data_IF_313636496315
#
_entry.id   IF_313636496315
#
_cell.length_a   1.000
_cell.length_b   1.000
_cell.length_c   1.000
_cell.angle_alpha   90.00
_cell.angle_beta   90.00
_cell.angle_gamma   90.00
#
_symmetry.space_group_name_H-M   'P 1'
#
loop_
_entity.id
_entity.type
_entity.pdbx_description
1 polymer ?
#
# COMPACT_ATOMS: atom_id res chain seq x y z
N UNK A 1 25.85 17.00 -7.51
CA UNK A 1 26.02 16.01 -6.64
C UNK A 1 25.02 16.56 -6.05
N UNK A 2 24.98 18.02 -5.52
CA UNK A 2 23.58 18.53 -4.57
C UNK A 2 22.24 17.86 -5.13
N UNK A 3 21.97 17.83 -6.36
CA UNK A 3 20.17 17.58 -6.70
C UNK A 3 19.55 16.15 -5.86
N UNK A 4 19.83 15.78 -5.75
CA UNK A 4 19.45 14.67 -5.17
C UNK A 4 18.76 14.94 -3.88
N UNK A 5 20.26 15.27 -2.94
CA UNK A 5 19.69 15.11 -1.76
C UNK A 5 18.70 16.52 -1.48
N UNK A 6 18.54 17.31 -2.52
CA UNK A 6 17.57 18.70 -2.43
C UNK A 6 15.99 17.74 -2.42
N UNK A 7 16.19 17.10 -3.70
CA UNK A 7 15.21 16.32 -4.27
C UNK A 7 14.15 15.82 -2.94
N UNK A 8 14.99 14.76 -2.04
CA UNK A 8 14.57 14.10 -1.41
C UNK A 8 13.80 14.84 0.20
N UNK A 9 14.66 16.14 0.42
CA UNK A 9 14.13 16.70 1.26
C UNK A 9 12.98 17.88 0.69
N UNK A 10 12.67 17.80 -0.58
CA UNK A 10 11.55 18.43 -1.12
C UNK A 10 10.37 17.43 -0.90
N UNK A 11 10.60 16.25 -1.84
CA UNK A 11 9.76 14.85 -1.25
C UNK A 11 9.53 14.53 0.26
N UNK A 12 10.09 14.99 1.10
CA UNK A 12 9.44 14.58 2.68
C UNK A 12 9.08 15.92 3.02
N UNK A 13 9.08 16.83 2.36
CA UNK A 13 8.65 18.47 3.12
C UNK A 13 7.13 18.48 2.18
N UNK A 14 6.77 18.00 0.85
CA UNK A 14 5.51 17.74 0.20
C UNK A 14 4.93 16.81 0.84
N UNK A 15 5.20 15.56 1.29
CA UNK A 15 4.81 14.77 1.65
C UNK A 15 4.08 14.88 3.00
N UNK A 16 5.14 15.41 4.24
CA UNK A 16 4.52 15.85 5.43
C UNK A 16 3.39 17.12 5.34
N UNK A 17 3.49 17.82 4.21
CA UNK A 17 2.38 18.85 4.04
C UNK A 17 1.07 18.50 3.58
N UNK A 18 1.24 17.22 2.84
CA UNK A 18 0.15 16.79 2.91
C UNK A 18 -0.28 16.08 3.64
N UNK A 19 -0.13 15.39 4.32
CA UNK A 19 -0.12 14.42 5.24
C UNK A 19 -0.39 15.04 6.21
N UNK A 20 -0.39 16.21 7.01
CA UNK A 20 -0.55 17.22 7.91
C UNK A 20 -2.18 17.52 8.11
N UNK A 21 -2.75 18.00 7.28
CA UNK A 21 -3.93 17.79 6.93
C UNK A 21 -4.90 16.37 7.60
N UNK A 22 -5.39 16.14 8.55
CA UNK A 22 -6.09 14.47 8.54
C UNK A 22 -7.24 14.58 7.64
N UNK A 23 -7.01 13.12 7.12
CA UNK A 23 -7.85 12.88 5.99
C UNK A 23 -7.70 13.50 4.51
N UNK A 24 -6.42 13.74 3.97
CA UNK A 24 -6.07 14.25 2.86
C UNK A 24 -5.85 12.65 1.90
N UNK A 25 -5.47 11.91 2.79
CA UNK A 25 -5.68 10.74 1.77
C UNK A 25 -6.36 9.98 1.79
N UNK A 26 -7.61 10.40 1.78
CA UNK A 26 -8.38 9.29 2.45
C UNK A 26 -9.54 8.85 1.18
N UNK A 27 -9.37 9.97 0.16
CA UNK A 27 -9.94 9.48 -0.86
C UNK A 27 -9.25 7.64 -1.87
N UNK A 28 -7.93 8.49 -1.80
CA UNK A 28 -6.69 7.18 -2.48
C UNK A 28 -7.17 5.69 -1.18
N UNK A 29 -7.27 5.98 -0.40
CA UNK A 29 -7.47 4.92 0.93
C UNK A 29 -8.88 3.98 1.23
N UNK A 30 -9.69 5.29 0.32
CA UNK A 30 -11.09 4.21 0.03
C UNK A 30 -11.03 3.56 -1.17
N UNK A 31 -10.48 3.72 -2.06
CA UNK A 31 -10.69 3.29 -3.41
C UNK A 31 -9.28 2.34 -3.47
N UNK A 32 -8.10 2.12 -2.64
CA UNK A 32 -7.80 1.20 -2.45
C UNK A 32 -7.95 -0.22 -1.36
N UNK A 33 -8.67 0.12 -0.42
CA UNK A 33 -9.46 -0.76 0.64
C UNK A 33 -11.14 -1.35 -0.20
N UNK A 34 -11.78 -0.60 -1.35
CA UNK A 34 -12.83 -0.94 -2.09
C UNK A 34 -11.98 -1.97 -3.36
N UNK A 35 -11.21 -1.60 -4.06
CA UNK A 35 -10.49 -2.66 -4.86
C UNK A 35 -9.77 -3.75 -4.37
N UNK A 36 -9.12 -3.55 -3.22
CA UNK A 36 -8.48 -4.65 -2.52
C UNK A 36 -9.59 -5.81 -1.78
N UNK A 37 -10.25 -5.12 -0.92
CA UNK A 37 -11.66 -6.33 -0.45
C UNK A 37 -12.43 -7.26 -1.92
N UNK A 38 -12.69 -6.11 -3.13
CA UNK A 38 -13.53 -6.85 -4.15
C UNK A 38 -12.06 -7.70 -4.88
N UNK A 39 -11.11 -7.71 -4.97
CA UNK A 39 -10.11 -8.80 -5.38
C UNK A 39 -9.83 -9.92 -4.73
N UNK A 40 -9.95 -9.64 -3.57
CA UNK A 40 -10.29 -10.65 -2.38
C UNK A 40 -11.28 -11.82 -2.47
N UNK A 41 -11.86 -11.29 -2.54
CA UNK A 41 -13.34 -11.52 -2.80
C UNK A 41 -13.59 -12.60 -4.04
N UNK A 42 -13.10 -12.17 -5.48
CA UNK A 42 -13.35 -12.83 -6.45
C UNK A 42 -11.96 -14.11 -6.44
N UNK A 43 -10.79 -13.44 -5.22
CA UNK A 43 -9.75 -15.00 -5.65
C UNK A 43 -10.22 -15.76 -4.72
N UNK A 44 -10.71 -15.34 -3.97
CA UNK A 44 -10.67 -16.39 -2.42
C UNK A 44 -12.02 -16.56 -2.23
N UNK A 45 -12.72 -16.15 -2.50
CA UNK A 45 -14.23 -16.73 -2.27
C UNK A 45 -15.00 -15.25 -1.40
N UNK A 46 -16.73 -15.22 -1.81
CA UNK A 46 -17.33 -14.61 -0.99
C UNK A 46 -17.11 -14.14 0.29
N UNK A 47 -17.12 -12.92 0.84
CA UNK A 47 -17.08 -12.98 2.09
C UNK A 47 -15.67 -13.03 3.40
N UNK A 48 -15.05 -13.30 2.12
CA UNK A 48 -13.32 -13.33 3.00
C UNK A 48 -12.83 -12.45 2.90
N UNK A 49 -13.49 -11.27 2.52
CA UNK A 49 -13.14 -9.56 2.81
C UNK A 49 -13.79 -8.47 3.06
N UNK A 50 -14.58 -8.18 4.18
CA UNK A 50 -15.64 -7.34 4.22
C UNK A 50 -14.98 -5.82 4.20
N UNK A 51 -15.68 -4.92 3.74
CA UNK A 51 -15.60 -3.53 4.03
C UNK A 51 -16.01 -3.22 5.02
N UNK A 52 -14.88 -2.35 5.85
CA UNK A 52 -15.80 -1.65 7.01
C UNK A 52 -15.42 -0.04 7.11
N UNK A 53 -15.64 0.49 8.44
CA UNK A 53 -15.75 1.93 8.38
C UNK A 53 -14.11 1.95 9.95
N UNK A 54 -13.15 2.80 9.55
CA UNK A 54 -12.37 3.28 10.73
C UNK A 54 -12.60 4.50 10.52
N UNK A 55 -12.66 5.28 11.96
CA UNK A 55 -12.77 6.52 11.71
C UNK A 55 -13.69 7.72 11.44
N UNK A 56 -14.89 6.59 10.48
CA UNK A 56 -16.04 7.48 9.68
C UNK A 56 -15.76 7.07 8.06
N UNK A 57 -14.54 6.53 8.06
CA UNK A 57 -14.29 6.00 6.45
C UNK A 57 -13.95 4.87 6.12
N UNK A 58 -14.36 4.57 4.81
CA UNK A 58 -14.97 3.52 4.43
C UNK A 58 -13.25 2.84 4.33
N UNK A 59 -12.34 2.89 5.26
CA UNK A 59 -10.94 2.67 4.98
C UNK A 59 -10.23 1.19 5.30
N UNK A 60 -10.99 0.63 6.20
CA UNK A 60 -10.54 -0.81 6.89
C UNK A 60 -11.38 -1.95 6.28
N UNK A 61 -10.59 -3.01 6.09
CA UNK A 61 -10.89 -4.57 5.34
C UNK A 61 -10.74 -5.22 6.41
N UNK A 62 -11.80 -6.10 6.91
CA UNK A 62 -11.56 -7.17 7.67
C UNK A 62 -11.40 -8.50 6.80
N UNK A 63 -10.24 -9.01 6.87
CA UNK A 63 -10.35 -10.52 6.73
C UNK A 63 -11.25 -11.55 7.06
N UNK A 64 -11.38 -12.86 6.48
CA UNK A 64 -12.30 -13.54 7.42
C UNK A 64 -11.47 -15.35 7.01
N UNK A 65 -10.99 -15.67 8.29
CA UNK A 65 -10.72 -16.96 7.84
C UNK A 65 -10.76 -18.12 9.01
N UNK A 66 -11.31 -18.99 8.82
CA UNK A 66 -11.20 -20.24 10.06
C UNK A 66 -10.41 -20.32 11.01
N UNK A 67 -9.26 -19.93 10.78
CA UNK A 67 -7.86 -20.21 11.16
C UNK A 67 -7.40 -18.95 11.82
N UNK A 68 -7.54 -17.81 11.91
CA UNK A 68 -7.57 -16.57 12.33
C UNK A 68 -7.49 -16.46 13.48
N UNK A 69 -6.96 -15.69 14.69
CA UNK A 69 -6.85 -15.70 15.79
C UNK A 69 -8.75 -14.94 16.19
N UNK A 70 -8.98 -15.19 17.19
CA UNK A 70 -9.94 -14.24 17.63
C UNK A 70 -11.21 -14.92 18.11
N UNK A 71 -12.62 -14.52 18.29
CA UNK A 71 -13.74 -15.14 18.78
C UNK A 71 -14.50 -14.81 17.23
N UNK A 72 -14.18 -13.92 16.43
CA UNK A 72 -15.05 -13.92 14.77
C UNK A 72 -14.22 -14.10 13.94
N UNK A 73 -13.08 -14.88 14.19
CA UNK A 73 -11.77 -15.35 13.09
C UNK A 73 -12.01 -14.79 12.12
N UNK A 74 -11.09 -13.42 12.60
CA UNK A 74 -11.30 -11.77 11.76
C UNK A 74 -10.05 -11.33 12.15
N UNK A 75 -9.68 -10.43 10.83
CA UNK A 75 -8.21 -9.45 11.36
C UNK A 75 -8.52 -8.48 10.70
N UNK A 76 -8.67 -7.24 11.15
CA UNK A 76 -8.98 -6.02 10.85
C UNK A 76 -7.83 -5.23 10.33
N UNK A 77 -8.10 -4.95 9.23
CA UNK A 77 -6.64 -4.23 8.58
C UNK A 77 -7.02 -2.61 7.92
N UNK A 78 -6.57 -1.86 8.08
CA UNK A 78 -7.10 -0.40 7.43
C UNK A 78 -5.75 0.22 6.42
N UNK A 79 -6.12 0.70 5.47
CA UNK A 79 -5.10 1.43 4.32
C UNK A 79 -4.79 2.89 5.45
N UNK A 80 -3.72 3.09 5.70
CA UNK A 80 -2.61 4.04 6.10
C UNK A 80 -2.47 4.83 5.14
N UNK A 81 -2.05 6.12 5.62
CA UNK A 81 -1.19 7.19 4.54
C UNK A 81 -0.20 6.29 4.31
N UNK A 82 0.78 5.96 5.23
CA UNK A 82 1.98 5.04 5.01
C UNK A 82 1.67 3.80 3.83
N UNK A 83 0.16 3.34 3.94
CA UNK A 83 0.34 2.53 2.90
C UNK A 83 -0.03 2.61 1.33
N UNK A 84 -0.83 3.94 1.53
CA UNK A 84 -1.25 4.13 0.07
C UNK A 84 -0.43 4.78 -1.08
N UNK A 85 1.01 4.29 -1.12
CA UNK A 85 2.11 4.27 -1.92
C UNK A 85 2.40 5.61 -2.45
N UNK A 86 1.55 6.70 -1.79
CA UNK A 86 1.57 8.49 -1.88
C UNK A 86 3.18 8.76 -1.82
N UNK A 87 3.65 8.41 -0.89
CA UNK A 87 5.22 8.85 -0.75
C UNK A 87 6.07 8.42 -1.99
N UNK A 88 6.06 7.00 -2.45
CA UNK A 88 7.11 6.61 -3.81
C UNK A 88 6.41 6.90 -4.90
N UNK A 89 4.91 7.25 -4.99
CA UNK A 89 4.92 8.46 -6.25
C UNK A 89 5.15 9.18 -6.07
N UNK A 90 4.63 10.50 -5.20
CA UNK A 90 6.31 11.57 -5.22
C UNK A 90 6.92 11.76 -5.68
N UNK A 91 8.12 10.65 -4.51
CA UNK A 91 9.30 10.69 -4.88
C UNK A 91 9.58 10.36 -6.41
N UNK A 92 9.04 9.43 -7.12
CA UNK A 92 9.29 8.91 -8.59
C UNK A 92 9.35 10.15 -9.44
N UNK A 93 7.73 10.53 -9.17
CA UNK A 93 7.84 11.90 -9.86
C UNK A 93 8.65 13.30 -9.61
N UNK A 94 9.41 13.35 -8.63
CA UNK A 94 10.32 14.15 -8.34
C UNK A 94 11.27 13.63 -9.19
N UNK A 95 11.71 12.35 -9.32
CA UNK A 95 13.01 12.04 -9.77
C UNK A 95 12.66 12.37 -11.46
N UNK A 96 11.89 11.68 -11.92
CA UNK A 96 11.31 12.15 -13.02
C UNK A 96 11.22 13.84 -13.72
N UNK A 97 10.90 14.65 -12.80
CA UNK A 97 10.71 15.52 -13.10
C UNK A 97 12.04 16.71 -12.92
N UNK A 98 12.93 16.00 -12.32
CA UNK A 98 14.38 16.41 -12.36
C UNK A 98 15.61 15.96 -13.15
N UNK A 99 14.81 15.17 -14.09
CA UNK A 99 15.84 14.48 -15.16
C UNK A 99 16.08 15.20 -16.40
N UNK A 100 17.42 16.02 -16.44
CA UNK A 100 17.62 16.84 -18.14
C UNK A 100 17.30 16.47 -19.14
N UNK A 101 17.33 16.87 -20.00
CA UNK A 101 17.45 16.38 -21.28
C UNK A 101 16.02 16.05 -22.21
N UNK A 102 15.27 15.77 -21.05
CA UNK A 102 13.91 15.39 -21.74
C UNK A 102 12.40 15.88 -21.66
N UNK A 103 11.86 15.56 -22.69
CA UNK A 103 10.61 16.90 -22.70
C UNK A 103 9.86 16.67 -22.20
N UNK A 104 8.58 17.85 -21.71
CA UNK A 104 7.73 17.90 -20.47
C UNK A 104 6.29 16.94 -20.80
N UNK A 105 6.50 16.82 -22.21
CA UNK A 105 5.36 15.83 -22.26
C UNK A 105 5.73 13.90 -22.61
N UNK A 106 7.13 13.59 -22.69
CA UNK A 106 7.79 12.36 -22.07
C UNK A 106 7.70 12.14 -20.49
N UNK A 107 8.05 13.40 -19.96
CA UNK A 107 8.11 13.28 -18.18
C UNK A 107 6.10 13.00 -17.57
N UNK A 108 6.07 13.95 -18.08
CA UNK A 108 4.27 13.61 -18.16
C UNK A 108 4.03 12.42 -17.94
N UNK A 109 3.94 11.64 -19.39
CA UNK A 109 3.50 10.48 -19.45
C UNK A 109 4.24 9.87 -18.68
N UNK A 110 5.53 9.43 -18.21
CA UNK A 110 6.54 8.30 -17.33
C UNK A 110 5.87 8.16 -16.29
N UNK A 111 5.70 9.94 -15.52
CA UNK A 111 4.98 9.68 -14.52
C UNK A 111 3.49 9.33 -14.48
N UNK A 112 2.35 9.50 -15.21
CA UNK A 112 1.19 8.41 -14.95
C UNK A 112 1.60 7.26 -15.29
N UNK A 113 2.30 6.61 -16.07
CA UNK A 113 2.93 5.19 -16.24
C UNK A 113 3.27 5.05 -14.94
N UNK A 114 4.36 5.66 -14.33
CA UNK A 114 5.01 4.88 -13.06
C UNK A 114 4.02 4.96 -11.98
N UNK A 115 2.97 6.27 -11.46
CA UNK A 115 2.36 6.33 -10.81
C UNK A 115 1.62 4.83 -10.55
N UNK A 116 0.66 4.74 -11.80
CA UNK A 116 0.11 3.44 -11.98
C UNK A 116 0.22 2.46 -11.61
N UNK A 117 1.68 2.05 -12.33
CA UNK A 117 2.61 0.80 -11.56
C UNK A 117 2.86 0.58 -9.97
N UNK A 118 2.87 1.90 -10.04
CA UNK A 118 3.17 1.57 -8.12
C UNK A 118 1.92 1.62 -7.64
N UNK A 119 0.61 1.98 -7.76
CA UNK A 119 -0.68 1.70 -7.04
C UNK A 119 -1.24 0.61 -7.17
N UNK A 120 -0.59 -0.05 -8.34
CA UNK A 120 -1.32 -1.38 -8.93
C UNK A 120 -0.30 -2.37 -7.93
N UNK A 121 0.79 -2.46 -7.58
CA UNK A 121 2.11 -3.31 -7.14
C UNK A 121 1.22 -2.75 -5.32
N UNK A 122 1.24 -1.83 -5.48
CA UNK A 122 0.34 -1.65 -3.88
C UNK A 122 -0.86 -2.12 -4.16
N UNK A 123 -2.12 -2.28 -4.40
CA UNK A 123 -3.09 -3.37 -4.23
C UNK A 123 -2.57 -4.62 -4.65
N UNK A 124 -1.97 -5.15 -5.45
CA UNK A 124 -1.07 -6.75 -5.24
C UNK A 124 -0.58 -7.02 -3.75
N UNK A 125 0.22 -6.01 -3.12
CA UNK A 125 0.61 -6.68 -2.05
C UNK A 125 -0.57 -6.09 -0.63
N UNK A 126 -1.30 -5.82 -0.81
CA UNK A 126 -2.84 -5.64 0.01
C UNK A 126 -3.41 -7.19 -0.15
N UNK A 127 -3.72 -7.14 -1.12
CA UNK A 127 -4.32 -8.56 -1.50
C UNK A 127 -3.78 -10.07 -1.22
N UNK A 128 -2.19 -9.93 -1.24
CA UNK A 128 -1.73 -10.87 -0.68
C UNK A 128 -1.04 -11.23 0.93
N UNK A 129 -1.84 -10.43 1.81
CA UNK A 129 -2.10 -10.36 3.03
C UNK A 129 -2.88 -11.74 3.39
N UNK A 130 -3.42 -11.63 2.57
CA UNK A 130 -4.44 -12.54 2.66
C UNK A 130 -3.72 -14.50 2.94
N UNK A 131 -3.50 -14.40 1.87
CA UNK A 131 -3.24 -15.68 1.31
C UNK A 131 -1.73 -16.05 2.74
N UNK A 132 -0.61 -15.14 2.78
CA UNK A 132 0.84 -15.26 3.66
C UNK A 132 -0.16 -15.26 5.43
N UNK A 133 -1.33 -14.76 5.89
CA UNK A 133 -1.59 -14.80 7.16
C UNK A 133 -2.40 -16.14 7.04
N UNK A 134 -3.66 -16.46 6.29
CA UNK A 134 -4.02 -17.37 6.16
C UNK A 134 -3.13 -18.85 6.26
N UNK A 135 -2.33 -19.05 5.22
CA UNK A 135 -1.24 -19.98 5.41
C UNK A 135 -0.24 -20.39 6.86
N UNK A 136 0.10 -19.23 7.09
CA UNK A 136 0.62 -19.19 8.64
C UNK A 136 -0.28 -19.55 9.36
N UNK A 137 -1.73 -19.22 9.94
CA UNK A 137 -2.65 -19.02 10.70
C UNK A 137 -3.31 -20.55 10.59
N UNK A 138 -3.36 -21.22 9.58
CA UNK A 138 -2.97 -22.71 9.03
C UNK A 138 -2.45 -23.93 10.45
N UNK A 139 -0.87 -23.39 10.24
CA UNK A 139 -0.61 -24.19 10.97
C UNK A 139 -0.39 -24.14 12.49
N UNK A 140 -0.71 -22.68 12.88
CA UNK A 140 -0.76 -22.69 14.44
C UNK A 140 -2.18 -21.88 14.47
N UNK A 141 -3.31 -22.46 14.25
CA UNK A 141 -4.98 -21.94 14.80
C UNK A 141 -4.89 -20.76 15.70
N UNK A 142 -5.63 -19.61 15.62
CA UNK A 142 -6.18 -19.39 17.09
C UNK A 142 -4.78 -18.46 17.70
N UNK A 143 -3.58 -18.62 16.93
CA UNK A 143 -2.21 -18.37 17.88
C UNK A 143 -2.18 -16.72 16.85
N UNK A 144 -2.22 -15.28 17.80
CA UNK A 144 -2.08 -14.49 16.97
C UNK A 144 -0.50 -13.89 16.63
N UNK A 145 0.48 -14.74 16.82
CA UNK A 145 1.61 -15.00 16.57
C UNK A 145 1.57 -15.31 15.10
N UNK A 146 0.90 -16.12 14.62
CA UNK A 146 0.37 -16.40 12.95
C UNK A 146 0.95 -15.21 12.07
N UNK A 147 -0.06 -14.22 12.78
CA UNK A 147 -0.28 -13.02 11.42
C UNK A 147 0.96 -12.11 11.32
N UNK A 148 2.43 -12.44 12.44
CA UNK A 148 3.21 -12.15 12.12
C UNK A 148 4.01 -12.54 10.70
N UNK A 149 3.97 -13.50 10.19
CA UNK A 149 4.60 -13.49 8.73
C UNK A 149 3.79 -12.50 7.81
N UNK A 150 2.61 -11.92 7.55
CA UNK A 150 1.83 -11.00 6.96
C UNK A 150 2.90 -9.62 7.38
N UNK A 151 2.96 -9.51 8.65
CA UNK A 151 3.61 -8.22 9.19
C UNK A 151 5.25 -8.25 8.75
N UNK A 152 5.77 -9.52 8.76
CA UNK A 152 7.03 -8.96 7.95
C UNK A 152 7.36 -9.16 6.50
N UNK A 153 6.10 -10.01 6.09
CA UNK A 153 6.05 -9.58 4.77
C UNK A 153 5.84 -7.68 4.15
N UNK A 154 4.94 -7.35 5.15
CA UNK A 154 4.02 -5.92 4.64
C UNK A 154 5.75 -5.00 5.13
N UNK A 155 6.64 -5.17 6.08
CA UNK A 155 7.88 -4.34 6.39
C UNK A 155 8.90 -4.78 5.29
N UNK A 156 8.97 -6.04 4.66
CA UNK A 156 9.94 -6.28 4.03
C UNK A 156 9.19 -5.86 2.35
N UNK A 157 8.74 -5.64 2.06
CA UNK A 157 8.00 -5.06 0.86
C UNK A 157 8.08 -3.26 0.97
N UNK A 158 8.07 -3.27 1.81
CA UNK A 158 7.75 -1.53 2.20
C UNK A 158 9.27 -1.16 2.18
N UNK A 159 10.16 -1.59 2.73
CA UNK A 159 11.76 -1.69 2.95
C UNK A 159 12.08 -1.71 1.47
N UNK A 160 12.25 -3.20 0.76
CA UNK A 160 13.07 -3.35 -0.17
C UNK A 160 12.51 -3.02 -1.60
N UNK A 161 10.79 -2.84 -1.79
CA UNK A 161 10.23 -2.86 -2.63
C UNK A 161 10.67 -1.40 -3.45
N UNK A 162 10.84 -0.34 -2.28
CA UNK A 162 11.24 1.08 -2.92
C UNK A 162 12.54 0.88 -3.47
N UNK A 163 13.47 0.09 -3.09
CA UNK A 163 14.71 0.40 -3.14
C UNK A 163 14.77 -0.62 -4.88
N UNK A 164 13.89 -1.57 -5.12
CA UNK A 164 13.56 -1.79 -6.04
C UNK A 164 13.37 -0.84 -7.57
N UNK A 165 12.56 -0.17 -7.08
CA UNK A 165 11.89 0.84 -7.72
C UNK A 165 13.37 2.11 -8.41
N UNK A 166 13.76 1.85 -7.05
CA UNK A 166 15.26 3.30 -7.39
C UNK A 166 16.06 2.24 -8.89
N UNK A 167 16.03 1.10 -8.40
CA UNK A 167 17.21 0.56 -9.46
C UNK A 167 16.66 0.04 -10.80
N UNK A 168 15.40 -0.57 -10.98
CA UNK A 168 14.81 -0.41 -11.99
C UNK A 168 14.50 1.00 -13.05
N UNK A 169 14.66 2.48 -12.57
CA UNK A 169 14.76 3.77 -13.03
C UNK A 169 16.28 4.08 -13.72
#
# INVERSE_FOLDING_TARGET
YVKIPLALLFVEAIYWFITQPSNTLVPIQITEAWIWSGITNIIYGEGTATLTTNNGWMTQVNLSNENFPGVLNTVALYVSDECAGVHEMIFISTLIIMTDGVSQKIKLRSIVVMCSIVYVLNIVRLVAFYPIAADACAIDPNNPACLNSMWQFHETVYTWGFLLVLVLM
#
